data_IF_051926844608
#
_entry.id   IF_051926844608
#
_cell.length_a   1.000
_cell.length_b   1.000
_cell.length_c   1.000
_cell.angle_alpha   90.00
_cell.angle_beta   90.00
_cell.angle_gamma   90.00
#
_symmetry.space_group_name_H-M   'P 1'
#
loop_
_entity.id
_entity.type
_entity.pdbx_description
1 polymer ?
#
# COMPACT_ATOMS: atom_id res chain seq x y z
N UNK A 1 31.17 -44.60 4.56
CA UNK A 1 31.21 -43.92 5.66
C UNK A 1 29.64 -43.37 6.22
N UNK A 2 29.61 -43.77 7.53
CA UNK A 2 28.34 -44.08 8.31
C UNK A 2 27.79 -42.86 8.46
N UNK A 3 26.31 -42.56 8.54
CA UNK A 3 25.18 -41.86 8.30
C UNK A 3 25.69 -41.08 10.19
N UNK A 4 26.25 -41.84 11.04
CA UNK A 4 26.26 -41.48 12.55
C UNK A 4 27.47 -39.90 12.43
N UNK A 5 28.26 -39.91 11.81
CA UNK A 5 29.20 -39.24 11.85
C UNK A 5 28.97 -37.63 11.45
N UNK A 6 28.22 -37.33 10.54
CA UNK A 6 27.36 -36.17 10.25
C UNK A 6 26.79 -35.56 11.35
N UNK A 7 25.88 -35.94 11.83
CA UNK A 7 24.99 -35.15 13.15
C UNK A 7 25.91 -34.59 14.32
N UNK A 8 27.02 -35.47 14.75
CA UNK A 8 27.89 -34.94 15.57
C UNK A 8 28.48 -33.36 15.46
N UNK A 9 28.92 -33.43 13.97
CA UNK A 9 29.66 -32.10 13.52
C UNK A 9 28.62 -30.86 13.60
N UNK A 10 27.82 -31.18 13.07
CA UNK A 10 26.95 -30.24 12.91
C UNK A 10 26.27 -29.86 14.05
N UNK A 11 25.81 -30.27 15.57
CA UNK A 11 25.68 -29.51 16.37
C UNK A 11 26.74 -29.09 16.98
N UNK A 12 28.20 -29.61 17.31
CA UNK A 12 29.28 -28.33 17.61
C UNK A 12 29.67 -27.20 17.02
N UNK A 13 29.59 -27.58 15.52
CA UNK A 13 29.58 -25.42 14.93
C UNK A 13 28.76 -24.91 15.51
N UNK A 14 26.80 -25.45 15.53
CA UNK A 14 26.10 -23.89 16.42
C UNK A 14 26.39 -24.18 17.63
N UNK A 15 26.73 -24.95 18.73
CA UNK A 15 26.88 -24.80 19.92
C UNK A 15 28.61 -23.48 19.87
N UNK A 16 29.09 -23.71 19.19
CA UNK A 16 30.83 -22.65 19.40
C UNK A 16 30.03 -21.25 18.68
N UNK A 17 29.19 -21.63 17.79
CA UNK A 17 28.49 -19.58 17.63
C UNK A 17 27.11 -19.06 18.25
N UNK A 18 26.89 -20.11 19.07
CA UNK A 18 25.98 -19.62 20.21
C UNK A 18 26.72 -19.03 21.26
N UNK A 19 27.74 -20.31 21.79
CA UNK A 19 28.23 -19.54 22.73
C UNK A 19 29.13 -17.93 22.49
N UNK A 20 29.44 -17.40 21.31
CA UNK A 20 30.08 -16.98 20.91
C UNK A 20 29.36 -15.39 20.57
N UNK A 21 27.66 -15.22 20.16
CA UNK A 21 26.66 -14.93 20.51
C UNK A 21 26.80 -14.02 21.69
N UNK A 22 26.38 -15.17 22.59
CA UNK A 22 26.14 -15.02 24.39
C UNK A 22 27.36 -14.05 24.60
N UNK A 23 28.42 -14.42 24.67
CA UNK A 23 29.49 -13.88 25.02
C UNK A 23 30.00 -12.37 24.37
N UNK A 24 29.76 -12.11 23.24
CA UNK A 24 29.62 -10.84 22.70
C UNK A 24 28.27 -10.32 23.56
N UNK A 25 27.03 -10.73 23.27
CA UNK A 25 26.05 -9.61 24.46
C UNK A 25 26.69 -9.72 25.78
N UNK A 26 27.35 -10.22 26.18
CA UNK A 26 27.70 -10.45 27.80
C UNK A 26 28.53 -9.28 27.85
N UNK A 27 29.39 -9.14 26.76
CA UNK A 27 30.49 -7.95 27.08
C UNK A 27 29.79 -6.86 26.92
N UNK A 28 28.90 -6.71 25.82
CA UNK A 28 28.32 -5.34 25.56
C UNK A 28 27.10 -5.01 27.01
N UNK A 29 27.08 -5.87 27.85
CA UNK A 29 26.10 -5.75 28.92
C UNK A 29 26.73 -5.12 30.09
N UNK A 30 27.88 -5.10 30.14
CA UNK A 30 29.42 -4.56 31.01
C UNK A 30 29.78 -3.37 30.61
N UNK A 31 30.15 -3.31 29.03
CA UNK A 31 30.47 -2.21 28.28
C UNK A 31 29.66 -1.61 27.09
N UNK A 32 28.69 -0.96 27.47
CA UNK A 32 27.75 -0.31 26.34
C UNK A 32 28.44 0.00 25.04
N UNK A 33 29.41 0.90 25.30
CA UNK A 33 30.40 1.53 24.50
C UNK A 33 30.87 0.32 23.45
N UNK A 34 31.06 -1.15 23.66
CA UNK A 34 31.50 -1.91 23.11
C UNK A 34 30.87 -2.25 21.92
N UNK A 35 29.71 -2.00 21.71
CA UNK A 35 28.88 -2.02 20.55
C UNK A 35 28.83 -0.69 19.29
N UNK A 36 29.21 0.24 20.08
CA UNK A 36 29.10 1.83 19.43
C UNK A 36 30.35 1.52 18.49
N UNK A 37 29.60 1.74 17.60
CA UNK A 37 30.43 2.04 15.50
C UNK A 37 31.37 2.99 15.92
N UNK A 38 32.71 2.84 16.29
CA UNK A 38 33.77 3.73 16.37
C UNK A 38 33.97 4.23 14.55
N UNK A 39 33.49 5.44 14.99
CA UNK A 39 33.52 6.12 13.49
C UNK A 39 35.12 6.16 12.65
N UNK A 40 35.97 5.83 13.62
CA UNK A 40 37.36 6.04 13.39
C UNK A 40 37.49 4.54 12.25
N UNK A 41 37.40 3.59 13.18
CA UNK A 41 37.11 2.35 12.45
C UNK A 41 36.27 2.11 11.57
N UNK A 42 35.22 2.71 11.84
CA UNK A 42 34.34 2.90 10.14
C UNK A 42 34.99 3.45 8.84
N UNK A 43 35.33 4.35 9.07
CA UNK A 43 36.06 5.16 8.13
C UNK A 43 37.34 4.34 7.61
N UNK A 44 38.20 3.70 8.93
CA UNK A 44 39.04 3.13 8.01
C UNK A 44 38.93 1.77 7.37
N UNK A 45 37.69 1.31 7.25
CA UNK A 45 36.89 -0.29 7.03
C UNK A 45 36.50 0.38 5.78
N UNK A 46 35.62 1.48 5.72
CA UNK A 46 35.29 1.72 4.68
C UNK A 46 36.46 2.26 3.29
N UNK A 47 37.59 2.78 3.69
CA UNK A 47 38.56 3.52 2.66
C UNK A 47 38.92 2.04 1.28
N UNK A 48 38.53 0.67 1.83
CA UNK A 48 38.81 0.17 0.52
C UNK A 48 37.70 -0.43 -0.11
N UNK A 49 36.79 -0.75 0.99
CA UNK A 49 35.52 -1.47 0.37
C UNK A 49 34.43 -1.23 1.09
N UNK A 50 33.09 -0.36 0.75
CA UNK A 50 31.96 -0.66 1.86
C UNK A 50 31.48 -1.52 2.75
N UNK A 51 31.88 -2.16 3.27
CA UNK A 51 31.18 -3.33 4.14
C UNK A 51 30.06 -3.01 4.85
N UNK A 52 30.68 -1.89 5.78
CA UNK A 52 29.04 -1.19 6.50
C UNK A 52 28.31 -0.45 5.86
N UNK A 53 27.32 -0.75 5.01
CA UNK A 53 26.09 -0.13 4.86
C UNK A 53 25.86 0.83 6.45
N UNK A 54 26.01 2.13 6.03
CA UNK A 54 25.96 3.58 7.19
C UNK A 54 23.99 3.07 7.53
N UNK A 55 23.81 3.59 8.85
CA UNK A 55 22.57 3.60 9.05
C UNK A 55 21.37 3.57 8.06
N UNK A 56 20.30 2.54 7.63
CA UNK A 56 19.91 2.62 6.99
C UNK A 56 18.72 3.74 7.53
N UNK A 57 19.00 4.75 7.57
CA UNK A 57 17.85 5.90 7.30
C UNK A 57 16.37 5.47 6.60
N UNK A 58 15.37 5.24 7.32
CA UNK A 58 14.17 4.85 6.74
C UNK A 58 13.97 5.87 5.64
N UNK A 59 13.77 5.86 4.39
CA UNK A 59 13.25 7.10 3.44
C UNK A 59 11.91 7.06 3.58
N UNK A 60 11.93 8.58 4.15
CA UNK A 60 10.29 8.74 4.26
C UNK A 60 9.60 9.34 3.22
N UNK A 61 8.00 9.10 3.21
CA UNK A 61 7.38 9.03 1.83
C UNK A 61 7.53 10.66 1.63
N UNK A 62 7.81 11.21 1.03
CA UNK A 62 6.89 12.24 0.41
C UNK A 62 5.46 12.30 0.44
N UNK A 63 5.07 13.31 1.83
CA UNK A 63 3.91 13.78 2.01
C UNK A 63 3.22 14.77 1.40
N UNK A 64 3.47 15.27 0.80
CA UNK A 64 2.88 16.11 -0.81
C UNK A 64 3.47 15.92 -1.76
N UNK A 65 3.03 16.88 -2.66
CA UNK A 65 2.44 16.74 -4.04
C UNK A 65 4.19 17.27 -4.21
N UNK A 66 4.68 16.49 -4.94
CA UNK A 66 5.94 16.53 -5.95
C UNK A 66 4.98 17.92 -6.97
N UNK A 67 6.99 19.33 -7.12
CA UNK A 67 6.21 20.30 -7.81
C UNK A 67 6.98 20.39 -9.41
N UNK A 68 7.92 18.65 -9.35
CA UNK A 68 8.75 18.80 -10.50
C UNK A 68 8.59 17.33 -10.91
N UNK A 69 8.84 17.02 -12.68
CA UNK A 69 9.26 16.15 -12.91
C UNK A 69 10.35 14.77 -11.91
N UNK A 70 11.44 15.33 -11.61
CA UNK A 70 12.22 15.03 -10.99
C UNK A 70 12.00 14.95 -9.55
N UNK A 71 10.91 15.08 -8.67
CA UNK A 71 10.72 14.77 -7.66
C UNK A 71 9.39 13.79 -7.69
N UNK A 72 8.97 13.61 -8.76
CA UNK A 72 7.99 12.20 -9.15
C UNK A 72 8.71 11.15 -9.56
N UNK A 73 9.66 11.21 -10.15
CA UNK A 73 10.67 9.98 -10.80
C UNK A 73 11.43 9.32 -9.32
N UNK A 74 11.81 10.67 -8.05
CA UNK A 74 12.46 10.26 -7.20
C UNK A 74 11.43 9.70 -5.85
N UNK A 75 10.10 10.04 -6.04
CA UNK A 75 9.19 9.31 -5.07
C UNK A 75 8.50 7.93 -5.50
N UNK A 76 8.35 7.71 -7.10
CA UNK A 76 8.39 6.83 -7.08
C UNK A 76 9.61 5.64 -7.16
N UNK A 77 10.92 6.25 -7.41
CA UNK A 77 11.60 4.98 -7.06
C UNK A 77 11.63 5.22 -5.56
N UNK A 78 11.84 5.69 -4.60
CA UNK A 78 11.36 5.29 -3.67
C UNK A 78 11.03 4.73 -3.27
N UNK A 79 9.58 4.62 -3.50
CA UNK A 79 8.19 3.53 -3.15
C UNK A 79 8.66 2.24 -3.84
N UNK A 80 8.70 1.99 -5.24
CA UNK A 80 9.70 0.70 -5.79
C UNK A 80 10.98 0.64 -4.70
N UNK A 81 11.62 0.88 -4.27
CA UNK A 81 12.89 0.42 -3.67
C UNK A 81 12.01 -0.31 -2.15
N UNK A 82 11.24 0.51 -1.58
CA UNK A 82 10.89 0.32 -0.50
C UNK A 82 9.57 -1.09 -0.58
N UNK A 83 9.53 -1.61 -1.88
CA UNK A 83 8.23 -2.52 -2.25
C UNK A 83 6.71 -2.21 -1.63
N UNK A 84 6.27 -0.30 -2.16
CA UNK A 84 5.42 0.27 -2.06
C UNK A 84 4.52 0.36 -3.06
N UNK A 85 3.02 0.23 -2.90
CA UNK A 85 2.20 0.46 -3.85
C UNK A 85 2.13 1.87 -4.35
N UNK A 86 1.79 1.98 -6.01
CA UNK A 86 1.91 3.46 -6.94
C UNK A 86 1.25 4.65 -5.70
N UNK A 87 0.12 4.14 -5.30
CA UNK A 87 -1.04 5.22 -4.29
C UNK A 87 0.51 5.63 -3.59
N UNK A 88 0.99 5.25 -2.79
CA UNK A 88 2.35 5.92 -2.14
C UNK A 88 3.03 6.85 -2.41
N UNK A 89 3.09 6.82 -3.83
CA UNK A 89 4.06 8.31 -3.81
C UNK A 89 3.64 9.06 -5.16
N UNK A 90 1.85 8.39 -5.54
CA UNK A 90 1.15 8.82 -6.80
C UNK A 90 0.56 10.25 -6.52
N UNK A 91 0.63 11.14 -5.55
CA UNK A 91 -0.04 12.57 -5.15
C UNK A 91 -0.10 13.41 -5.82
N UNK A 92 0.57 13.26 -7.37
CA UNK A 92 0.36 14.21 -8.52
C UNK A 92 -0.31 13.32 -9.31
N UNK A 93 -1.40 12.16 -9.53
CA UNK A 93 -1.90 11.29 -10.74
C UNK A 93 -1.48 11.26 -12.22
N UNK A 94 0.28 11.10 -11.95
CA UNK A 94 0.58 10.85 -12.80
C UNK A 94 0.33 9.64 -14.07
N UNK A 95 0.32 8.49 -12.81
CA UNK A 95 0.24 7.19 -13.48
C UNK A 95 -1.28 6.82 -13.44
N UNK A 96 -2.40 7.64 -12.67
CA UNK A 96 -3.67 7.48 -12.63
C UNK A 96 -4.35 7.79 -14.22
N UNK A 97 -4.68 7.20 -14.98
CA UNK A 97 -5.53 7.26 -16.18
C UNK A 97 -7.33 7.01 -16.27
N UNK A 98 -7.85 7.40 -15.89
CA UNK A 98 -9.20 6.86 -16.41
C UNK A 98 -9.85 6.23 -17.63
N UNK A 99 -10.36 4.87 -17.77
CA UNK A 99 -10.42 4.27 -18.60
C UNK A 99 -11.12 5.14 -20.26
N UNK A 100 -10.59 5.58 -20.92
CA UNK A 100 -10.97 6.47 -22.14
C UNK A 100 -12.07 5.97 -22.96
N UNK A 101 -11.93 4.14 -23.34
CA UNK A 101 -12.73 3.28 -24.48
C UNK A 101 -13.51 2.48 -23.29
N UNK A 102 -14.52 2.62 -24.05
CA UNK A 102 -15.92 1.82 -22.93
C UNK A 102 -17.24 2.78 -23.68
N UNK A 103 -17.49 3.76 -24.73
CA UNK A 103 -18.63 3.84 -24.82
C UNK A 103 -19.39 5.27 -23.51
N UNK A 104 -20.58 5.09 -24.12
CA UNK A 104 -21.49 6.10 -22.84
C UNK A 104 -21.75 5.25 -21.81
N UNK A 105 -21.30 4.32 -21.31
CA UNK A 105 -21.35 3.89 -20.07
C UNK A 105 -19.90 4.15 -19.23
N UNK A 106 -18.98 3.96 -20.33
CA UNK A 106 -17.46 4.16 -19.48
C UNK A 106 -17.57 5.62 -18.59
N UNK A 107 -18.16 6.47 -20.19
CA UNK A 107 -18.13 7.93 -20.21
C UNK A 107 -18.82 8.28 -19.30
N UNK A 108 -19.95 7.82 -18.76
CA UNK A 108 -20.77 7.94 -17.33
C UNK A 108 -19.76 7.18 -16.49
N UNK A 109 -19.45 6.05 -15.57
CA UNK A 109 -18.54 5.77 -15.08
C UNK A 109 -17.54 7.01 -14.55
N UNK A 110 -16.93 7.48 -15.52
CA UNK A 110 -15.91 7.98 -15.50
C UNK A 110 -16.48 9.60 -14.72
N UNK A 111 -17.61 9.96 -14.94
CA UNK A 111 -18.80 11.28 -14.47
C UNK A 111 -18.43 11.29 -13.08
N UNK A 112 -19.06 9.94 -13.01
CA UNK A 112 -19.31 9.88 -11.54
C UNK A 112 -17.81 9.60 -10.37
N UNK A 113 -17.16 8.53 -10.92
CA UNK A 113 -16.03 8.68 -10.10
C UNK A 113 -15.33 10.21 -10.03
N UNK A 114 -14.92 10.88 -11.22
CA UNK A 114 -14.87 12.59 -11.17
C UNK A 114 -15.50 13.01 -10.40
N UNK A 115 -16.58 12.88 -10.21
CA UNK A 115 -17.30 13.95 -8.32
C UNK A 115 -17.25 13.07 -7.58
N UNK A 116 -17.05 11.85 -7.09
CA UNK A 116 -16.51 11.06 -5.94
C UNK A 116 -15.19 12.03 -5.41
N UNK A 117 -13.96 12.07 -6.44
CA UNK A 117 -12.96 12.23 -6.94
C UNK A 117 -12.61 13.94 -5.64
N UNK A 118 -13.63 14.60 -6.86
CA UNK A 118 -14.16 16.12 -6.43
C UNK A 118 -14.35 16.53 -5.38
N UNK A 119 -15.25 15.74 -4.45
CA UNK A 119 -15.78 15.76 -3.05
C UNK A 119 -14.59 15.27 -2.16
N UNK A 120 -13.65 14.02 -2.60
CA UNK A 120 -12.51 14.03 -1.68
C UNK A 120 -11.27 15.48 -1.52
N UNK A 121 -11.47 16.43 -2.93
CA UNK A 121 -10.09 16.98 -2.97
C UNK A 121 -9.32 16.59 -3.53
N UNK A 122 -9.64 15.29 -4.00
CA UNK A 122 -8.34 14.35 -5.33
C UNK A 122 -8.61 14.35 -6.96
N UNK A 123 -7.23 13.96 -7.31
CA UNK A 123 -7.33 13.81 -8.95
C UNK A 123 -7.07 12.59 -9.31
N UNK A 124 -7.45 11.49 -8.30
CA UNK A 124 -7.50 10.12 -8.36
C UNK A 124 -7.13 9.91 -7.37
N UNK A 125 -7.66 8.40 -7.53
CA UNK A 125 -7.53 8.12 -6.08
C UNK A 125 -6.30 7.84 -5.39
N UNK A 126 -4.93 7.66 -5.52
CA UNK A 126 -3.80 7.92 -5.38
C UNK A 126 -3.53 8.75 -4.41
N UNK A 127 -4.67 9.99 -4.74
CA UNK A 127 -4.39 10.86 -3.68
C UNK A 127 -5.10 11.06 -2.94
N UNK A 128 -5.94 10.52 -2.44
CA UNK A 128 -6.70 9.90 -0.88
C UNK A 128 -5.83 8.96 -0.56
N UNK A 129 -6.45 9.66 0.90
CA UNK A 129 -6.04 8.77 2.19
C UNK A 129 -6.66 7.18 1.96
N UNK A 130 -6.25 6.13 3.35
CA UNK A 130 -6.74 5.10 3.22
C UNK A 130 -8.35 4.93 3.31
N UNK A 131 -9.02 4.01 2.89
CA UNK A 131 -8.48 2.87 1.84
C UNK A 131 -8.17 3.16 0.42
N UNK A 132 -8.86 4.31 0.09
CA UNK A 132 -9.07 4.16 -1.43
C UNK A 132 -8.32 4.68 -2.73
N UNK A 133 -6.97 5.01 -2.07
CA UNK A 133 -5.62 4.14 -2.83
C UNK A 133 -5.77 3.36 -3.73
N UNK A 134 -6.46 2.33 -2.84
CA UNK A 134 -6.15 0.90 -3.75
C UNK A 134 -7.22 0.55 -4.62
N UNK A 135 -8.33 2.14 -5.36
CA UNK A 135 -8.66 1.76 -6.49
C UNK A 135 -7.95 2.27 -7.37
N UNK A 136 -8.03 1.02 -8.29
CA UNK A 136 -7.59 0.58 -9.59
C UNK A 136 -8.45 1.23 -10.64
N UNK A 137 -9.60 1.02 -10.74
CA UNK A 137 -10.56 1.23 -12.05
C UNK A 137 -12.14 1.64 -11.26
N UNK A 138 -12.79 2.31 -12.21
CA UNK A 138 -13.96 2.61 -12.35
C UNK A 138 -15.33 2.26 -13.88
N UNK A 139 -15.71 1.48 -13.68
CA UNK A 139 -16.30 1.25 -14.84
C UNK A 139 -18.04 1.21 -14.67
N UNK A 140 -18.96 0.56 -15.62
CA UNK A 140 -20.46 0.53 -15.43
C UNK A 140 -20.85 -0.90 -16.63
N UNK A 141 -21.08 -1.45 -15.73
CA UNK A 141 -21.94 -3.07 -16.05
C UNK A 141 -23.23 -2.92 -16.37
N UNK A 142 -23.73 -2.18 -16.12
CA UNK A 142 -25.35 -1.87 -16.54
C UNK A 142 -25.45 -0.89 -16.26
N UNK A 143 -26.45 -0.17 -16.61
CA UNK A 143 -27.05 1.21 -16.67
C UNK A 143 -27.85 1.51 -15.14
N UNK A 144 -27.13 2.74 -14.56
CA UNK A 144 -27.19 3.14 -13.30
C UNK A 144 -26.22 2.61 -12.06
N UNK A 145 -25.71 1.43 -12.41
CA UNK A 145 -24.49 0.53 -11.81
C UNK A 145 -23.31 0.75 -11.93
N UNK A 146 -22.08 1.65 -11.22
CA UNK A 146 -21.11 1.67 -11.11
C UNK A 146 -20.23 0.72 -10.38
N UNK A 147 -19.03 -0.03 -11.03
CA UNK A 147 -18.24 -0.66 -10.36
C UNK A 147 -16.98 -0.16 -10.29
N UNK A 148 -16.48 -0.64 -8.96
CA UNK A 148 -15.35 -0.03 -8.39
C UNK A 148 -14.29 -1.52 -7.87
N UNK A 149 -13.05 -1.14 -8.85
CA UNK A 149 -12.25 -2.23 -8.78
C UNK A 149 -10.92 -2.05 -8.09
N UNK A 150 -10.65 -2.75 -6.70
CA UNK A 150 -9.31 -2.45 -5.78
C UNK A 150 -8.75 -3.48 -6.30
N UNK A 151 -7.45 -2.79 -6.16
CA UNK A 151 -6.21 -3.43 -6.21
C UNK A 151 -5.82 -5.07 -5.67
N UNK A 152 -5.47 -5.91 -5.46
CA UNK A 152 -5.28 -7.08 -4.93
C UNK A 152 -4.90 -7.42 -3.51
N UNK A 153 -3.97 -6.64 -3.61
CA UNK A 153 -3.22 -5.93 -2.39
C UNK A 153 -3.97 -5.58 -1.17
N UNK A 154 -5.17 -5.00 -1.53
CA UNK A 154 -6.11 -4.52 -0.69
C UNK A 154 -6.51 -6.04 0.49
N UNK A 155 -6.35 -7.12 -0.02
CA UNK A 155 -6.57 -8.03 0.68
C UNK A 155 -6.14 -8.85 1.67
N UNK A 156 -4.75 -8.62 1.08
CA UNK A 156 -3.79 -8.67 1.91
C UNK A 156 -3.46 -7.84 3.57
N UNK A 157 -4.14 -6.61 3.16
CA UNK A 157 -3.74 -5.20 4.36
C UNK A 157 -4.94 -5.73 5.37
N UNK A 158 -4.26 -6.00 6.58
CA UNK A 158 -5.18 -6.28 7.86
C UNK A 158 -5.42 -5.21 8.65
N UNK A 159 -5.51 -3.79 7.94
CA UNK A 159 -6.34 -2.94 8.06
C UNK A 159 -7.73 -2.59 7.71
N UNK A 160 -7.75 -3.03 6.53
CA UNK A 160 -9.33 -3.51 5.53
C UNK A 160 -9.63 -5.26 5.79
N UNK A 161 -9.06 -5.86 6.28
CA UNK A 161 -9.79 -7.31 6.39
C UNK A 161 -9.62 -7.86 7.43
N UNK A 162 -9.85 -7.30 8.59
CA UNK A 162 -10.66 -7.27 9.97
C UNK A 162 -12.40 -7.74 9.68
N UNK A 163 -12.70 -7.37 8.47
CA UNK A 163 -13.97 -7.29 8.25
C UNK A 163 -14.69 -7.13 6.73
N UNK A 164 -13.89 -7.47 5.94
CA UNK A 164 -13.76 -7.34 4.56
C UNK A 164 -15.57 -6.82 4.32
N UNK A 165 -15.98 -7.30 4.15
CA UNK A 165 -17.51 -7.15 3.52
C UNK A 165 -17.82 -5.94 4.07
N UNK A 166 -17.76 -5.57 5.33
CA UNK A 166 -18.30 -4.22 6.03
C UNK A 166 -17.76 -3.05 5.63
N UNK A 167 -15.86 -2.83 5.57
CA UNK A 167 -15.17 -1.89 5.62
C UNK A 167 -15.16 -1.98 3.52
N UNK A 168 -15.58 -2.99 2.59
CA UNK A 168 -16.24 -2.56 1.04
C UNK A 168 -17.49 -1.84 1.03
N UNK A 169 -18.10 -2.54 1.74
CA UNK A 169 -19.93 -1.40 2.01
C UNK A 169 -19.51 -0.05 2.16
N UNK A 170 -18.68 0.31 3.20
CA UNK A 170 -18.45 1.87 3.69
C UNK A 170 -17.79 2.46 2.58
N UNK A 171 -16.89 1.59 1.72
CA UNK A 171 -16.12 2.46 0.40
C UNK A 171 -17.54 2.53 -0.75
N UNK A 172 -18.74 2.09 -1.10
CA UNK A 172 -19.98 1.73 -1.46
C UNK A 172 -20.41 3.04 -1.11
N UNK A 173 -21.07 3.31 0.62
CA UNK A 173 -21.40 3.98 1.21
C UNK A 173 -21.24 5.45 0.52
N UNK A 174 -19.63 5.86 0.96
CA UNK A 174 -19.43 7.04 0.81
C UNK A 174 -19.22 7.67 -1.21
N UNK A 175 -19.38 6.75 -1.84
CA UNK A 175 -19.79 6.85 -3.04
C UNK A 175 -20.69 7.31 -3.37
N UNK A 176 -21.93 6.87 -2.83
CA UNK A 176 -23.53 7.07 -2.72
C UNK A 176 -23.37 8.33 -2.58
N UNK A 177 -23.14 8.38 -0.67
CA UNK A 177 -23.22 9.77 -0.54
C UNK A 177 -22.91 11.05 -1.44
N UNK A 178 -21.64 10.88 -1.64
CA UNK A 178 -20.56 11.56 -2.06
C UNK A 178 -21.32 12.29 -3.60
N UNK A 179 -22.08 11.19 -4.51
CA UNK A 179 -22.18 11.41 -5.83
C UNK A 179 -23.95 11.61 -6.06
N UNK A 180 -24.32 11.24 -5.01
CA UNK A 180 -26.01 10.69 -5.53
C UNK A 180 -27.09 11.74 -5.81
N UNK A 181 -26.84 12.91 -5.06
CA UNK A 181 -27.20 14.18 -5.54
C UNK A 181 -27.32 14.55 -7.15
N UNK A 182 -26.09 14.31 -7.45
CA UNK A 182 -25.60 14.83 -9.08
C UNK A 182 -26.15 13.54 -9.83
N UNK A 183 -26.00 12.70 -9.39
CA UNK A 183 -26.45 11.01 -10.32
C UNK A 183 -27.91 10.64 -9.97
N UNK A 184 -28.30 10.77 -9.66
CA UNK A 184 -30.09 10.68 -9.64
C UNK A 184 -30.18 9.19 -10.42
N UNK A 185 -29.62 8.93 -11.51
CA UNK A 185 -29.37 7.40 -12.52
C UNK A 185 -28.75 6.60 -11.63
N UNK A 186 -27.34 7.34 -10.12
CA UNK A 186 -27.20 6.33 -9.54
C UNK A 186 -27.54 5.38 -8.41
N UNK A 187 -27.80 4.03 -8.88
CA UNK A 187 -29.02 2.88 -8.37
C UNK A 187 -28.49 1.84 -7.07
N UNK A 188 -26.95 1.63 -7.65
CA UNK A 188 -25.83 0.60 -7.22
C UNK A 188 -24.61 1.09 -7.22
N UNK A 189 -23.20 1.00 -6.26
CA UNK A 189 -22.49 1.05 -6.16
C UNK A 189 -21.72 -0.68 -5.73
N UNK A 190 -20.95 -1.42 -6.74
CA UNK A 190 -20.57 -2.29 -6.62
C UNK A 190 -18.78 -2.03 -6.16
N UNK A 191 -18.07 -2.57 -4.91
CA UNK A 191 -16.95 -2.52 -4.62
C UNK A 191 -16.28 -3.86 -4.84
N UNK A 192 -15.55 -4.39 -5.64
CA UNK A 192 -14.47 -5.99 -5.80
C UNK A 192 -12.96 -5.83 -5.85
N UNK A 193 -12.75 -6.80 -5.74
CA UNK A 193 -11.23 -7.14 -5.44
C UNK A 193 -10.97 -7.76 -6.32
N UNK A 194 -9.59 -6.96 -7.21
CA UNK A 194 -9.08 -7.90 -8.29
C UNK A 194 -8.25 -9.24 -8.00
N UNK A 195 -8.89 -10.26 -8.92
CA UNK A 195 -8.20 -11.47 -8.12
C UNK A 195 -8.90 -12.27 -6.74
N UNK A 196 -10.16 -11.68 -6.04
CA UNK A 196 -10.74 -12.37 -5.57
C UNK A 196 -12.08 -12.06 -5.37
N UNK A 197 -12.60 -13.07 -4.53
CA UNK A 197 -13.64 -13.53 -4.64
C UNK A 197 -15.09 -12.09 -3.36
N UNK A 198 -13.99 -11.47 -2.76
CA UNK A 198 -14.79 -10.44 -1.78
C UNK A 198 -15.31 -9.56 -2.88
N UNK A 199 -16.58 -9.27 -2.96
CA UNK A 199 -17.20 -7.98 -3.45
C UNK A 199 -18.49 -7.59 -2.25
N UNK A 200 -18.74 -6.09 -2.56
CA UNK A 200 -19.51 -5.85 -1.33
C UNK A 200 -20.59 -4.49 -2.56
N UNK A 201 -22.13 -4.69 -2.39
CA UNK A 201 -22.94 -4.09 -2.91
C UNK A 201 -24.24 -3.19 -2.02
N UNK A 202 -23.63 -1.99 -2.51
CA UNK A 202 -25.12 -0.71 -2.17
C UNK A 202 -25.77 -0.13 -2.96
N UNK A 203 -27.05 -0.58 -2.91
CA UNK A 203 -28.37 0.09 -3.34
C UNK A 203 -28.63 1.72 -2.34
N UNK A 204 -28.80 2.32 -3.80
CA UNK A 204 -29.24 3.82 -3.25
C UNK A 204 -30.23 4.22 -2.40
N UNK A 205 -31.18 3.54 -2.91
CA UNK A 205 -32.81 3.60 -2.39
C UNK A 205 -32.67 2.69 -0.80
N UNK A 206 -32.10 1.83 -0.72
CA UNK A 206 -32.12 0.98 0.69
C UNK A 206 -31.28 2.13 1.82
N UNK A 207 -30.58 2.66 1.07
CA UNK A 207 -29.46 3.38 1.84
C UNK A 207 -30.65 4.91 2.16
N UNK A 208 -31.02 5.28 1.47
CA UNK A 208 -31.67 6.47 2.33
C UNK A 208 -33.03 6.76 3.12
N UNK A 209 -33.41 4.97 3.04
CA UNK A 209 -34.31 4.97 3.91
C UNK A 209 -33.95 4.27 5.26
N UNK A 210 -32.62 3.66 5.48
CA UNK A 210 -31.83 3.88 6.77
C UNK A 210 -31.37 5.34 7.40
N UNK A 211 -31.22 6.08 6.14
CA UNK A 211 -30.82 7.63 7.30
C UNK A 211 -32.12 8.33 7.51
N UNK A 212 -33.20 7.57 7.26
CA UNK A 212 -34.34 8.57 8.08
C UNK A 212 -34.67 8.04 9.44
#
# INVERSE_FOLDING_TARGET
MNRNAKRIVGNISVGAFLAGVVAILAVNHVDPDFLTNDAELTAEANAGTPIVQGPIVPLELPTAKATTPAQVENARQIALDMGRSEATWDKNCVAWNPAESGGARQQWANRVAASWLESAGAGCPDAMTWPYYYVESFDSTAPGQLRITMEQAVASDPQIFTDAPGDLEFIAEEVIDATHQKFTDLETVHVVVEGHSSTSSVGVAGRLESAR
#
